data_IF_117808891596
#
_entry.id   IF_117808891596
#
_cell.length_a   1.000
_cell.length_b   1.000
_cell.length_c   1.000
_cell.angle_alpha   90.00
_cell.angle_beta   90.00
_cell.angle_gamma   90.00
#
_symmetry.space_group_name_H-M   'P 1'
#
loop_
_entity.id
_entity.type
_entity.pdbx_description
1 polymer ?
#
# COMPACT_ATOMS: atom_id res chain seq x y z
N UNK A 1 8.98 21.06 34.48
CA UNK A 1 8.46 21.94 33.46
C UNK A 1 9.33 23.20 33.34
N UNK A 2 9.91 22.74 32.27
CA UNK A 2 10.87 23.43 31.40
C UNK A 2 10.61 23.04 29.89
N UNK A 3 10.56 24.11 29.64
CA UNK A 3 10.03 24.19 28.15
C UNK A 3 11.33 24.70 27.25
N UNK A 4 11.70 24.24 26.60
CA UNK A 4 12.94 24.51 26.10
C UNK A 4 12.33 25.37 24.74
N UNK A 5 11.97 26.23 24.20
CA UNK A 5 11.61 26.81 23.35
C UNK A 5 12.81 27.06 22.26
N UNK A 6 12.63 25.78 21.23
CA UNK A 6 13.33 26.20 19.76
C UNK A 6 12.46 26.92 19.05
N UNK A 7 13.22 28.31 18.97
CA UNK A 7 12.51 29.39 18.28
C UNK A 7 13.42 28.51 16.64
N UNK A 8 11.97 28.33 15.83
CA UNK A 8 11.96 28.53 14.57
C UNK A 8 12.66 29.89 13.87
N UNK A 9 14.19 29.41 13.09
CA UNK A 9 14.63 30.63 12.65
C UNK A 9 13.94 30.59 10.95
N UNK A 10 13.11 31.56 10.98
CA UNK A 10 12.48 31.58 9.61
C UNK A 10 13.67 32.29 8.41
N UNK A 11 14.17 32.04 7.59
CA UNK A 11 15.28 32.99 6.79
C UNK A 11 14.07 33.91 5.94
N UNK A 12 14.83 34.97 5.63
CA UNK A 12 13.99 36.30 5.06
C UNK A 12 13.81 36.07 3.63
N UNK A 13 14.18 34.42 3.10
CA UNK A 13 13.75 33.88 1.42
C UNK A 13 12.79 33.30 1.56
N UNK A 14 11.82 32.56 2.53
CA UNK A 14 10.56 31.65 2.97
C UNK A 14 11.01 30.65 2.17
N UNK A 15 12.16 29.72 2.02
CA UNK A 15 12.75 28.84 1.52
C UNK A 15 12.86 27.91 2.89
N UNK A 16 11.87 26.76 3.31
CA UNK A 16 12.45 25.52 3.39
C UNK A 16 13.57 25.24 3.42
N UNK A 17 14.89 25.24 3.59
CA UNK A 17 15.97 25.26 3.53
C UNK A 17 16.47 23.79 4.38
N UNK A 18 16.05 23.50 5.09
CA UNK A 18 16.73 22.50 6.35
C UNK A 18 15.82 20.82 5.95
N UNK A 19 14.98 20.64 4.78
CA UNK A 19 14.46 19.25 4.64
C UNK A 19 15.59 18.39 3.50
N UNK A 20 16.28 19.01 3.19
CA UNK A 20 16.97 18.02 1.84
C UNK A 20 18.36 17.80 2.14
N UNK A 21 19.15 18.10 2.83
CA UNK A 21 20.43 17.63 3.77
C UNK A 21 20.66 16.47 3.95
N UNK A 22 19.51 15.82 4.50
CA UNK A 22 20.15 14.17 5.02
C UNK A 22 19.09 13.43 3.75
N UNK A 23 18.80 13.84 2.24
CA UNK A 23 18.27 12.36 1.61
C UNK A 23 19.05 12.02 0.30
N UNK A 24 18.60 11.05 0.37
CA UNK A 24 19.87 10.45 -0.97
C UNK A 24 19.57 10.63 -2.39
N UNK A 25 20.22 11.05 -3.54
CA UNK A 25 19.99 11.44 -4.67
C UNK A 25 18.75 10.41 -5.04
N UNK A 26 18.47 8.71 -4.72
CA UNK A 26 18.17 8.14 -5.57
C UNK A 26 16.15 8.05 -4.85
N UNK A 27 16.79 8.88 -3.85
CA UNK A 27 15.24 8.94 -3.52
C UNK A 27 14.21 9.88 -3.84
N UNK A 28 15.36 10.73 -4.26
CA UNK A 28 14.42 12.26 -5.21
C UNK A 28 13.89 11.83 -6.37
N UNK A 29 14.39 10.85 -6.59
CA UNK A 29 13.94 10.23 -7.96
C UNK A 29 12.79 9.45 -8.13
N UNK A 30 11.88 9.06 -6.80
CA UNK A 30 10.76 8.82 -6.99
C UNK A 30 9.99 9.37 -6.13
N UNK A 31 10.29 10.54 -5.52
CA UNK A 31 9.01 11.75 -4.82
C UNK A 31 9.84 13.19 -4.90
N UNK A 32 9.48 14.18 -5.34
CA UNK A 32 9.42 15.41 -4.63
C UNK A 32 8.75 15.70 -3.36
N UNK A 33 9.67 16.59 -2.64
CA UNK A 33 8.69 17.46 -1.51
C UNK A 33 8.79 18.99 -2.21
N UNK A 34 7.38 19.14 -2.30
CA UNK A 34 6.87 20.22 -2.47
C UNK A 34 7.33 20.98 -1.31
N UNK A 35 7.01 22.70 -1.20
CA UNK A 35 6.76 23.44 -0.16
C UNK A 35 5.55 23.86 0.74
N UNK A 36 4.67 22.11 1.02
CA UNK A 36 3.99 21.48 1.42
C UNK A 36 4.58 20.10 2.15
N UNK A 37 3.63 19.37 3.11
CA UNK A 37 3.44 18.57 3.52
C UNK A 37 3.41 17.56 2.97
N UNK A 38 3.11 17.61 1.80
CA UNK A 38 2.68 16.68 0.78
C UNK A 38 3.78 15.77 0.19
N UNK A 39 4.10 14.96 -0.03
CA UNK A 39 5.11 13.79 -0.72
C UNK A 39 4.43 13.56 -2.36
N UNK A 40 4.59 14.03 -2.65
CA UNK A 40 4.48 14.04 -4.61
C UNK A 40 5.19 12.63 -5.26
N UNK A 41 4.40 12.14 -6.23
CA UNK A 41 5.51 11.23 -6.82
C UNK A 41 5.81 11.82 -8.08
N UNK A 42 7.69 11.14 -8.43
CA UNK A 42 7.99 11.57 -9.39
C UNK A 42 8.10 10.93 -10.43
N UNK A 43 6.89 10.97 -11.07
CA UNK A 43 6.51 10.46 -12.50
C UNK A 43 7.67 10.03 -13.52
N UNK A 44 8.28 11.64 -13.76
CA UNK A 44 8.97 12.09 -14.47
C UNK A 44 10.37 11.42 -14.65
N UNK A 45 10.95 11.26 -13.43
CA UNK A 45 12.66 10.63 -13.40
C UNK A 45 11.98 8.97 -12.24
N UNK A 46 11.33 8.71 -12.08
CA UNK A 46 10.99 6.89 -11.23
C UNK A 46 11.66 6.19 -12.51
N UNK A 47 11.41 6.35 -13.65
CA UNK A 47 12.30 5.62 -14.44
C UNK A 47 13.75 5.38 -14.51
N UNK A 48 14.32 6.08 -13.62
CA UNK A 48 15.71 6.60 -13.78
C UNK A 48 16.19 5.86 -12.38
N UNK A 49 15.60 5.11 -11.29
CA UNK A 49 15.72 4.49 -10.25
C UNK A 49 16.82 3.35 -10.83
N UNK A 50 16.15 2.00 -11.28
CA UNK A 50 16.85 0.93 -11.53
C UNK A 50 18.48 1.08 -12.10
N UNK A 51 18.22 2.00 -12.83
CA UNK A 51 19.88 2.41 -13.38
C UNK A 51 20.69 2.94 -12.27
N UNK A 52 20.29 4.17 -11.81
CA UNK A 52 20.73 4.61 -10.69
C UNK A 52 21.39 3.85 -9.50
N UNK A 53 20.57 2.39 -9.24
CA UNK A 53 20.51 1.61 -7.91
C UNK A 53 21.35 0.67 -8.40
N UNK A 54 21.46 0.51 -10.00
CA UNK A 54 22.69 -0.49 -10.14
C UNK A 54 23.88 0.34 -10.69
N UNK A 55 23.70 1.17 -11.23
CA UNK A 55 25.18 1.98 -10.81
C UNK A 55 25.84 1.67 -9.58
N UNK A 56 25.58 2.88 -8.50
CA UNK A 56 25.32 2.32 -7.18
C UNK A 56 26.03 0.89 -6.61
N UNK A 57 25.73 0.37 -6.81
CA UNK A 57 25.98 -1.32 -6.01
C UNK A 57 27.16 -1.51 -7.19
N UNK A 58 27.11 -0.81 -8.62
CA UNK A 58 28.64 -1.63 -9.46
C UNK A 58 29.97 -0.61 -8.87
N UNK A 59 29.59 0.38 -8.58
CA UNK A 59 30.33 1.36 -7.80
C UNK A 59 30.86 1.54 -6.22
N UNK A 60 30.37 0.70 -5.84
CA UNK A 60 30.31 0.15 -4.45
C UNK A 60 29.95 1.36 -3.72
N UNK A 61 29.29 2.26 -3.79
CA UNK A 61 28.48 3.27 -2.98
C UNK A 61 28.22 3.56 -1.79
N UNK A 62 27.38 1.54 -1.70
CA UNK A 62 26.78 1.43 -0.45
C UNK A 62 27.15 0.47 -0.10
N UNK A 63 26.82 -0.50 1.16
CA UNK A 63 27.04 -1.32 1.78
C UNK A 63 25.95 -2.37 0.56
N UNK A 64 26.13 -3.37 0.67
CA UNK A 64 25.35 -4.72 -0.06
C UNK A 64 24.09 -4.48 0.27
N UNK A 65 23.61 -4.87 1.70
CA UNK A 65 22.61 -4.68 2.27
C UNK A 65 21.68 -3.55 2.05
N UNK A 66 22.05 -2.72 1.91
CA UNK A 66 21.79 -1.15 1.46
C UNK A 66 21.10 -1.06 -0.30
N UNK A 67 21.55 -1.93 -1.07
CA UNK A 67 20.98 -2.65 -2.31
C UNK A 67 21.45 -1.12 -3.87
N UNK A 68 22.37 -0.51 -3.47
CA UNK A 68 22.54 0.68 -4.18
C UNK A 68 21.56 1.77 -3.51
N UNK A 69 21.85 1.48 -2.51
CA UNK A 69 20.55 2.70 -2.02
C UNK A 69 18.91 2.78 -2.02
N UNK A 70 18.70 1.67 -2.49
CA UNK A 70 17.12 1.67 -2.79
C UNK A 70 16.78 1.16 -1.09
N UNK A 71 17.55 0.70 -0.25
CA UNK A 71 17.04 0.51 1.25
C UNK A 71 17.07 1.01 2.19
N UNK A 72 18.18 2.64 2.02
CA UNK A 72 18.32 3.42 2.70
C UNK A 72 17.37 3.94 3.25
N UNK A 73 16.78 4.00 4.62
CA UNK A 73 16.18 4.64 5.20
C UNK A 73 16.19 6.58 5.49
N UNK A 74 15.52 7.04 4.96
CA UNK A 74 15.19 8.20 5.15
C UNK A 74 13.80 8.68 5.65
N UNK A 75 14.09 9.69 6.83
CA UNK A 75 12.60 9.76 7.77
C UNK A 75 11.73 8.53 7.71
N UNK A 76 12.04 7.39 7.98
CA UNK A 76 11.47 6.43 8.34
C UNK A 76 10.79 5.68 7.16
N UNK A 77 11.67 6.21 5.75
CA UNK A 77 11.28 5.39 4.32
C UNK A 77 12.43 5.24 3.22
N UNK A 78 12.26 4.09 2.69
CA UNK A 78 13.13 4.35 1.77
C UNK A 78 12.59 3.91 0.08
N UNK A 79 13.43 4.08 -0.55
CA UNK A 79 13.09 4.65 -2.32
C UNK A 79 11.94 2.80 -2.57
N UNK A 80 11.69 1.87 -1.83
CA UNK A 80 11.16 0.61 -2.15
C UNK A 80 9.79 0.87 -1.69
N UNK A 81 9.37 1.50 -0.37
CA UNK A 81 8.21 1.85 0.15
C UNK A 81 7.72 2.85 -0.72
N UNK A 82 8.41 3.69 -0.60
CA UNK A 82 8.40 5.35 -1.72
C UNK A 82 7.90 4.77 -3.19
N UNK A 83 8.31 3.54 -3.73
CA UNK A 83 7.57 2.98 -5.06
C UNK A 83 6.34 2.76 -5.05
N UNK A 84 5.78 2.47 -3.81
CA UNK A 84 4.43 1.70 -3.58
C UNK A 84 3.82 3.15 -3.47
N UNK A 85 4.08 4.60 -2.71
CA UNK A 85 3.54 5.26 -3.08
C UNK A 85 2.04 5.88 -3.86
N UNK A 86 1.04 6.42 -4.11
CA UNK A 86 0.30 7.13 -5.16
C UNK A 86 -0.05 8.78 -4.18
N UNK A 87 0.19 9.56 -5.48
CA UNK A 87 -0.07 10.55 -5.53
C UNK A 87 -1.43 10.90 -4.36
N UNK A 88 -1.43 11.89 -3.45
CA UNK A 88 -2.81 11.70 -2.83
C UNK A 88 -3.46 13.54 -3.03
N UNK A 89 -2.50 14.14 -3.60
CA UNK A 89 -2.38 15.67 -3.82
C UNK A 89 -3.09 16.16 -5.06
N UNK A 90 -2.98 15.11 -6.41
CA UNK A 90 -2.89 15.83 -7.75
C UNK A 90 -4.31 15.66 -8.21
N UNK A 91 -5.49 15.12 -7.06
CA UNK A 91 -6.94 15.71 -7.71
C UNK A 91 -7.58 17.09 -8.06
N UNK A 92 -6.48 18.29 -6.91
CA UNK A 92 -6.67 19.32 -7.10
C UNK A 92 -6.22 20.06 -8.45
N UNK A 93 -5.97 18.90 -9.09
CA UNK A 93 -5.56 19.56 -10.31
C UNK A 93 -6.29 19.01 -11.96
N UNK A 94 -7.41 18.40 -11.43
CA UNK A 94 -8.36 17.80 -12.57
C UNK A 94 -7.63 16.90 -13.71
N UNK A 95 -7.21 15.95 -13.13
CA UNK A 95 -6.38 15.37 -13.81
C UNK A 95 -7.59 14.00 -13.88
N UNK A 96 -7.40 13.12 -15.22
CA UNK A 96 -8.57 12.28 -15.49
C UNK A 96 -7.90 10.91 -15.10
N UNK A 97 -8.77 9.64 -14.46
CA UNK A 97 -8.20 8.65 -14.17
C UNK A 97 -7.48 8.01 -15.22
N UNK A 98 -7.44 8.34 -16.16
CA UNK A 98 -5.72 7.71 -17.39
C UNK A 98 -4.64 7.92 -17.24
N UNK A 99 -4.21 9.56 -16.42
CA UNK A 99 -3.11 9.81 -16.09
C UNK A 99 -2.85 8.96 -14.46
N UNK A 100 -3.67 8.85 -13.80
CA UNK A 100 -3.25 8.68 -12.53
C UNK A 100 -2.72 6.63 -13.15
N UNK A 101 -3.47 6.20 -13.81
CA UNK A 101 -3.43 4.42 -13.97
C UNK A 101 -2.09 4.69 -15.24
N UNK A 102 -1.33 5.58 -16.38
CA UNK A 102 -0.15 5.76 -16.26
C UNK A 102 0.97 5.98 -15.62
N UNK A 103 0.93 6.96 -14.69
CA UNK A 103 1.65 7.14 -13.64
C UNK A 103 1.87 5.29 -12.85
N UNK A 104 0.73 4.95 -12.26
CA UNK A 104 1.02 3.24 -11.98
C UNK A 104 1.45 2.32 -12.43
N UNK A 105 1.44 2.74 -14.30
CA UNK A 105 2.12 1.62 -15.09
C UNK A 105 3.29 1.73 -14.75
N UNK A 106 4.14 3.20 -15.14
CA UNK A 106 5.28 3.79 -14.54
C UNK A 106 6.15 3.18 -13.69
N UNK A 107 5.52 2.89 -12.24
CA UNK A 107 6.15 2.49 -11.12
C UNK A 107 6.25 1.28 -11.21
N UNK A 108 5.17 0.44 -11.67
CA UNK A 108 5.14 -1.03 -12.10
C UNK A 108 6.03 -1.54 -12.91
N UNK A 109 6.15 -0.65 -14.14
CA UNK A 109 7.65 -1.27 -14.81
C UNK A 109 8.98 -0.79 -13.84
N UNK A 110 9.06 0.12 -12.98
CA UNK A 110 10.00 0.16 -12.17
C UNK A 110 10.05 -0.70 -11.28
N UNK A 111 9.18 -1.29 -10.67
CA UNK A 111 9.09 -2.70 -9.49
C UNK A 111 10.02 -4.03 -10.54
N UNK A 112 9.40 -4.21 -11.58
CA UNK A 112 9.82 -5.12 -12.73
C UNK A 112 11.10 -5.36 -12.89
N UNK A 113 11.52 -4.10 -13.35
CA UNK A 113 12.95 -4.55 -13.53
C UNK A 113 13.65 -4.57 -12.21
N UNK A 114 13.50 -3.70 -10.94
CA UNK A 114 14.25 -4.01 -9.99
C UNK A 114 14.38 -5.44 -9.69
N UNK A 115 12.61 -5.95 -9.53
CA UNK A 115 12.70 -7.60 -9.10
C UNK A 115 14.03 -8.65 -10.36
N UNK A 116 13.70 -8.02 -11.53
CA UNK A 116 14.66 -8.69 -12.80
C UNK A 116 16.31 -8.63 -12.45
N UNK A 117 16.31 -7.19 -11.39
CA UNK A 117 17.88 -7.40 -11.51
C UNK A 117 18.42 -8.24 -10.21
N UNK A 118 17.95 -8.43 -9.50
CA UNK A 118 17.44 -8.84 -7.98
C UNK A 118 17.93 -8.20 -6.74
N UNK A 119 17.11 -6.81 -6.97
CA UNK A 119 17.68 -5.76 -6.58
C UNK A 119 16.37 -5.58 -5.35
N UNK A 120 15.04 -6.17 -5.67
CA UNK A 120 13.62 -5.79 -5.55
C UNK A 120 13.86 -7.53 -4.86
N UNK A 121 13.45 -7.94 -4.07
CA UNK A 121 13.28 -9.90 -3.24
C UNK A 121 11.80 -9.47 -3.13
N UNK A 122 11.51 -10.94 -2.75
CA UNK A 122 9.86 -11.46 -2.66
C UNK A 122 9.90 -10.92 -0.68
N UNK A 123 10.96 -11.37 0.08
CA UNK A 123 11.26 -10.78 1.36
C UNK A 123 10.95 -9.39 1.54
N UNK A 124 10.91 -8.81 0.70
CA UNK A 124 11.16 -7.37 0.71
C UNK A 124 9.48 -6.76 0.89
N UNK A 125 8.35 -7.28 0.05
CA UNK A 125 7.37 -7.18 -0.03
C UNK A 125 6.62 -7.25 1.85
N UNK A 126 6.99 -8.25 2.60
CA UNK A 126 6.76 -8.31 3.88
C UNK A 126 7.06 -7.27 5.00
N UNK A 127 8.86 -7.51 4.49
CA UNK A 127 9.49 -6.92 5.24
C UNK A 127 9.19 -5.67 5.87
N UNK A 128 8.77 -5.12 4.69
CA UNK A 128 8.41 -3.18 4.64
C UNK A 128 7.00 -3.01 4.56
N UNK A 129 6.34 -3.93 4.44
CA UNK A 129 4.68 -3.75 4.28
C UNK A 129 4.79 -3.45 2.87
N UNK A 130 4.89 -3.45 1.76
CA UNK A 130 4.77 -2.72 0.35
C UNK A 130 3.02 -2.99 0.23
N UNK A 131 2.27 -3.84 0.60
CA UNK A 131 0.83 -4.25 0.46
C UNK A 131 0.20 -3.38 1.24
N UNK A 132 0.31 -3.42 2.55
CA UNK A 132 -0.11 -2.40 3.38
C UNK A 132 0.11 -1.35 3.04
N UNK A 133 0.76 -0.43 2.68
CA UNK A 133 1.70 0.61 2.55
C UNK A 133 0.74 0.83 1.52
N UNK A 134 0.54 0.49 0.48
CA UNK A 134 -0.19 0.26 -0.83
C UNK A 134 -1.95 0.88 -0.57
N UNK A 135 -2.27 -0.25 0.09
CA UNK A 135 -3.51 -0.24 0.68
C UNK A 135 -4.32 0.93 1.83
N UNK A 136 -2.90 1.45 2.77
CA UNK A 136 -3.27 2.53 3.25
C UNK A 136 -3.12 3.81 3.32
N UNK A 137 -2.06 3.91 1.97
CA UNK A 137 -2.27 5.27 1.32
C UNK A 137 -3.05 5.91 0.67
N UNK A 138 -3.84 5.10 -0.17
CA UNK A 138 -4.82 4.83 -1.30
C UNK A 138 -6.25 5.56 -0.29
N UNK A 139 -5.93 5.59 1.00
CA UNK A 139 -7.15 6.01 1.88
C UNK A 139 -6.62 7.56 2.84
N UNK A 140 -5.87 8.01 2.62
CA UNK A 140 -5.35 9.24 3.64
C UNK A 140 -6.39 10.02 2.87
N UNK A 141 -6.58 10.65 1.76
CA UNK A 141 -6.91 11.13 1.00
C UNK A 141 -8.37 10.85 0.43
N UNK A 142 -9.84 10.94 0.69
CA UNK A 142 -11.23 10.58 0.02
C UNK A 142 -11.33 10.22 -1.45
N UNK A 143 -10.38 10.52 -2.26
CA UNK A 143 -10.24 10.59 -3.40
C UNK A 143 -9.25 10.17 -4.24
N UNK A 144 -8.52 9.56 -3.34
CA UNK A 144 -7.14 8.96 -4.17
C UNK A 144 -7.47 7.95 -5.08
N UNK A 145 -6.55 7.43 -6.19
CA UNK A 145 -6.29 6.49 -7.19
C UNK A 145 -5.59 5.51 -6.18
N UNK A 146 -6.71 4.41 -6.35
CA UNK A 146 -6.14 2.68 -5.96
C UNK A 146 -5.20 2.46 -6.74
N UNK A 147 -3.96 2.23 -6.81
CA UNK A 147 -2.86 1.40 -7.80
C UNK A 147 -2.89 0.14 -8.09
N UNK A 148 -3.87 -0.39 -8.89
CA UNK A 148 -4.48 -1.86 -8.94
C UNK A 148 -2.95 -2.38 -9.70
N UNK A 149 -2.58 -2.04 -10.20
CA UNK A 149 -1.11 -2.76 -11.40
C UNK A 149 -0.47 -2.82 -10.21
N UNK A 150 0.07 -2.15 -9.32
CA UNK A 150 1.03 -2.68 -8.51
C UNK A 150 0.78 -3.11 -7.45
N UNK A 151 -0.62 -3.38 -7.22
CA UNK A 151 -1.44 -4.29 -5.78
C UNK A 151 -1.62 -5.77 -6.60
N UNK A 152 -1.81 -5.80 -7.62
CA UNK A 152 -1.83 -7.03 -8.67
C UNK A 152 -0.51 -7.25 -8.77
N UNK A 153 0.34 -6.92 -8.90
CA UNK A 153 1.76 -7.18 -9.36
C UNK A 153 2.53 -7.91 -7.87
N UNK A 154 1.96 -6.65 -6.95
CA UNK A 154 2.61 -7.21 -5.47
C UNK A 154 1.88 -8.75 -4.77
N UNK A 155 0.28 -9.07 -5.28
CA UNK A 155 -0.10 -10.19 -4.85
C UNK A 155 0.39 -11.31 -5.35
N UNK A 156 0.52 -11.22 -6.59
CA UNK A 156 0.41 -12.56 -7.22
C UNK A 156 2.04 -12.77 -7.08
N UNK A 157 3.02 -11.41 -6.90
CA UNK A 157 4.29 -12.25 -6.39
C UNK A 157 4.42 -12.75 -4.72
N UNK A 158 3.66 -12.22 -3.93
CA UNK A 158 3.72 -12.95 -2.86
C UNK A 158 2.13 -12.92 -2.59
N UNK A 159 1.21 -13.93 -2.51
CA UNK A 159 0.05 -13.69 -1.64
C UNK A 159 0.06 -13.89 -0.58
N UNK A 160 1.06 -14.45 0.28
CA UNK A 160 1.38 -14.72 1.72
C UNK A 160 1.10 -12.91 2.49
N UNK A 161 0.99 -11.78 1.71
CA UNK A 161 0.91 -10.94 1.97
C UNK A 161 0.01 -10.34 2.50
N UNK A 162 -1.36 -10.79 1.93
CA UNK A 162 -2.14 -10.41 1.95
C UNK A 162 -3.05 -10.99 3.48
N UNK A 163 -2.75 -12.66 3.80
CA UNK A 163 -3.17 -12.70 5.21
C UNK A 163 -2.07 -12.15 6.53
N UNK A 164 -1.07 -11.23 6.31
CA UNK A 164 -0.48 -10.93 7.39
C UNK A 164 -1.19 -10.12 8.02
N UNK A 165 -0.69 -9.50 9.72
CA UNK A 165 -1.55 -9.25 10.12
C UNK A 165 -0.29 -7.73 10.47
N UNK A 166 -0.23 -6.45 9.83
CA UNK A 166 0.23 -5.21 10.03
C UNK A 166 0.95 -5.48 11.19
N UNK A 167 2.07 -4.47 11.42
CA UNK A 167 2.80 -4.63 12.90
C UNK A 167 1.59 -3.83 13.46
N UNK A 168 0.76 -2.99 13.20
CA UNK A 168 0.09 -2.57 14.06
C UNK A 168 -1.70 -3.44 14.42
N UNK A 169 -1.23 -4.54 14.35
CA UNK A 169 -2.43 -5.41 14.33
C UNK A 169 -3.43 -5.49 13.04
N UNK A 170 -3.27 -4.80 11.97
CA UNK A 170 -4.59 -4.92 11.04
C UNK A 170 -4.41 -5.75 10.04
N UNK A 171 -5.57 -6.63 10.21
CA UNK A 171 -5.53 -7.18 8.86
C UNK A 171 -5.49 -6.17 7.34
N UNK A 172 -5.05 -6.81 6.48
CA UNK A 172 -4.70 -5.45 4.77
C UNK A 172 -5.73 -5.16 4.42
N UNK A 173 -7.08 -6.15 4.77
CA UNK A 173 -8.29 -5.76 4.31
C UNK A 173 -8.92 -4.30 4.93
N UNK A 174 -8.59 -4.90 6.50
CA UNK A 174 -8.62 -3.28 7.47
C UNK A 174 -8.01 -2.02 6.99
N UNK A 175 -6.97 -2.42 6.76
CA UNK A 175 -5.67 -1.13 6.30
C UNK A 175 -6.16 -0.32 5.27
N UNK A 176 -6.76 -1.31 4.23
CA UNK A 176 -7.71 -0.74 2.39
C UNK A 176 -9.23 0.28 3.48
N UNK A 177 -9.47 0.21 4.77
CA UNK A 177 -10.62 0.85 4.95
C UNK A 177 -10.71 1.38 6.29
N UNK A 178 -9.73 2.17 6.51
CA UNK A 178 -9.17 3.35 7.18
C UNK A 178 -10.31 4.56 6.72
N UNK A 179 -10.94 5.58 7.57
CA UNK A 179 -12.10 5.51 6.90
C UNK A 179 -12.29 6.99 5.96
N UNK A 180 -11.50 6.64 5.26
CA UNK A 180 -11.22 8.09 4.36
C UNK A 180 -10.64 7.71 2.54
N UNK A 181 -11.68 6.93 2.04
CA UNK A 181 -11.50 7.09 0.56
C UNK A 181 -11.31 5.63 0.18
N UNK A 182 -11.45 4.53 0.61
CA UNK A 182 -11.94 3.60 0.12
C UNK A 182 -13.03 3.18 -0.88
N UNK A 183 -12.83 2.59 -1.91
CA UNK A 183 -13.63 2.81 -2.88
C UNK A 183 -14.24 1.25 -3.36
N UNK A 184 -16.18 0.69 -3.42
CA UNK A 184 -16.36 -0.51 -4.04
C UNK A 184 -15.58 -1.11 -4.65
N UNK A 185 -14.84 -0.32 -5.97
CA UNK A 185 -13.95 -1.33 -6.32
C UNK A 185 -12.72 -1.50 -5.66
N UNK A 186 -11.86 -1.10 -4.90
CA UNK A 186 -10.61 -1.47 -3.66
C UNK A 186 -11.48 -2.49 -2.96
N UNK A 187 -12.39 -2.64 -2.42
CA UNK A 187 -12.83 -3.30 -1.71
C UNK A 187 -13.17 -4.86 -2.74
N UNK A 188 -14.02 -4.96 -3.84
CA UNK A 188 -13.64 -6.09 -4.62
C UNK A 188 -12.29 -6.43 -5.32
N UNK A 189 -11.62 -5.67 -5.49
CA UNK A 189 -9.93 -6.19 -6.13
C UNK A 189 -9.45 -7.07 -4.80
N UNK A 190 -9.21 -6.43 -3.53
CA UNK A 190 -8.79 -6.69 -2.73
C UNK A 190 -9.54 -8.20 -2.10
N UNK A 191 -10.79 -8.47 -2.22
CA UNK A 191 -11.45 -9.30 -1.74
C UNK A 191 -11.91 -10.50 -2.77
N UNK A 192 -11.40 -10.07 -4.25
CA UNK A 192 -11.73 -10.67 -5.11
C UNK A 192 -9.94 -11.70 -4.98
N UNK A 193 -8.44 -11.13 -4.88
CA UNK A 193 -7.57 -11.49 -4.31
C UNK A 193 -7.24 -12.47 -3.48
N UNK A 194 -8.02 -12.41 -2.09
CA UNK A 194 -8.33 -12.85 -0.92
C UNK A 194 -8.79 -14.46 -1.44
N UNK A 195 -10.03 -14.42 -2.16
CA UNK A 195 -10.59 -15.74 -2.76
C UNK A 195 -9.82 -16.29 -3.84
N UNK A 196 -9.07 -15.49 -4.66
CA UNK A 196 -8.19 -16.42 -5.74
C UNK A 196 -7.10 -17.06 -4.75
N UNK A 197 -6.57 -16.67 -4.06
CA UNK A 197 -5.17 -17.21 -3.32
C UNK A 197 -5.61 -17.99 -1.98
N UNK A 198 -6.53 -17.57 -1.21
CA UNK A 198 -7.29 -17.85 -0.46
C UNK A 198 -8.52 -18.43 -0.35
N UNK A 199 -9.14 -19.26 -1.12
CA UNK A 199 -9.85 -20.16 -1.30
C UNK A 199 -10.75 -20.53 -0.06
N UNK A 200 -11.92 -20.38 0.09
CA UNK A 200 -13.03 -20.76 0.91
C UNK A 200 -12.52 -19.78 2.28
N UNK A 201 -12.19 -20.47 3.68
CA UNK A 201 -12.60 -19.80 4.98
C UNK A 201 -11.28 -18.74 5.04
N UNK A 202 -10.41 -18.77 4.70
CA UNK A 202 -9.51 -17.69 4.89
C UNK A 202 -9.49 -16.31 4.46
N UNK A 203 -10.20 -16.38 2.97
CA UNK A 203 -10.71 -15.65 2.39
C UNK A 203 -11.58 -14.60 2.61
N UNK A 204 -12.65 -15.40 3.07
CA UNK A 204 -13.98 -15.21 3.29
C UNK A 204 -13.56 -14.53 5.30
N UNK A 205 -13.18 -14.85 5.91
CA UNK A 205 -12.79 -14.32 7.23
C UNK A 205 -11.67 -13.04 7.05
N UNK A 206 -11.41 -12.72 5.90
CA UNK A 206 -10.63 -11.35 5.83
C UNK A 206 -12.02 -10.40 6.13
N UNK A 207 -13.57 -10.54 5.90
CA UNK A 207 -14.63 -10.32 5.78
C UNK A 207 -14.81 -9.57 6.97
N UNK A 208 -14.77 -10.76 8.19
CA UNK A 208 -15.54 -11.13 9.58
C UNK A 208 -14.53 -10.55 10.84
N UNK A 209 -12.79 -10.44 10.22
CA UNK A 209 -12.04 -9.89 11.31
C UNK A 209 -11.95 -8.73 11.78
N UNK A 210 -12.08 -8.59 13.18
CA UNK A 210 -11.87 -7.34 14.11
C UNK A 210 -10.69 -6.81 13.48
N UNK A 211 -10.17 -5.78 13.19
CA UNK A 211 -9.02 -5.04 13.47
C UNK A 211 -8.84 -4.26 14.97
N UNK A 212 -7.52 -4.08 15.14
CA UNK A 212 -7.45 -3.14 16.34
C UNK A 212 -8.04 -1.84 16.34
N UNK A 213 -8.61 -0.96 16.64
CA UNK A 213 -8.68 0.13 16.35
C UNK A 213 -10.08 0.65 15.13
N UNK A 214 -10.82 -0.23 14.83
CA UNK A 214 -12.20 -0.16 13.89
C UNK A 214 -13.14 -0.15 14.83
N UNK A 215 -13.06 -0.06 16.23
CA UNK A 215 -14.40 0.41 16.91
C UNK A 215 -14.82 -1.14 17.14
N UNK A 216 -14.54 -2.10 17.25
CA UNK A 216 -14.83 -3.44 17.39
C UNK A 216 -15.88 -4.08 15.37
N UNK A 217 -15.87 -3.15 14.95
CA UNK A 217 -16.10 -3.15 13.57
C UNK A 217 -15.31 -4.24 12.63
N UNK A 218 -16.30 -5.25 12.01
CA UNK A 218 -15.61 -6.12 10.66
C UNK A 218 -15.49 -5.07 9.43
N UNK A 219 -14.48 -5.59 8.61
CA UNK A 219 -14.52 -4.25 7.25
C UNK A 219 -15.80 -4.57 6.82
N UNK A 220 -16.60 -6.11 6.65
CA UNK A 220 -17.79 -6.36 6.23
C UNK A 220 -18.92 -5.23 6.79
N UNK A 221 -18.43 -4.68 7.97
CA UNK A 221 -20.02 -4.07 8.67
C UNK A 221 -19.40 -2.18 8.42
N UNK A 222 -17.68 -2.27 8.01
CA UNK A 222 -17.40 -1.03 7.45
C UNK A 222 -18.47 -0.81 5.76
N UNK A 223 -17.87 -1.69 5.19
CA UNK A 223 -18.14 -1.36 3.58
C UNK A 223 -20.04 -1.34 3.59
N UNK A 224 -20.47 -2.37 4.59
CA UNK A 224 -21.93 -1.81 4.61
C UNK A 224 -22.64 -0.64 4.95
N UNK A 225 -21.97 -0.28 5.55
CA UNK A 225 -21.85 1.26 6.16
C UNK A 225 -21.85 2.47 5.15
N UNK A 226 -20.70 2.50 4.67
CA UNK A 226 -20.27 3.26 3.17
C UNK A 226 -20.81 3.18 2.28
N UNK A 227 -21.04 1.75 1.49
CA UNK A 227 -21.97 1.42 0.49
C UNK A 227 -23.52 1.06 0.35
N UNK A 228 -23.51 0.33 1.54
CA UNK A 228 -24.90 -0.33 1.62
C UNK A 228 -24.73 -1.86 1.43
N UNK A 229 -25.31 -2.09 2.27
CA UNK A 229 -25.57 -3.51 2.30
C UNK A 229 -25.66 -4.74 1.15
N UNK A 230 -26.53 -4.10 0.01
CA UNK A 230 -26.94 -5.01 -1.26
C UNK A 230 -25.77 -4.56 -2.00
N UNK A 231 -25.18 -3.29 -2.09
CA UNK A 231 -23.83 -3.57 -2.96
C UNK A 231 -22.74 -4.44 -2.45
N UNK A 232 -22.74 -4.35 -1.40
CA UNK A 232 -21.32 -4.69 -0.43
C UNK A 232 -21.48 -6.34 -1.25
N UNK A 233 -22.63 -6.90 -0.47
CA UNK A 233 -23.37 -8.33 -1.22
C UNK A 233 -23.56 -8.83 -2.30
N UNK A 234 -23.60 -7.83 -3.65
CA UNK A 234 -23.51 -8.31 -4.62
C UNK A 234 -22.05 -8.61 -4.92
N UNK A 235 -20.93 -7.81 -4.87
CA UNK A 235 -20.00 -7.84 -5.15
C UNK A 235 -19.19 -9.25 -4.38
N UNK A 236 -19.49 -9.24 -3.35
CA UNK A 236 -19.23 -10.65 -2.45
C UNK A 236 -19.64 -12.11 -2.97
N UNK A 237 -21.03 -11.81 -3.53
CA UNK A 237 -21.79 -12.99 -4.38
C UNK A 237 -21.15 -13.19 -6.06
N UNK A 238 -21.36 -12.02 -6.72
CA UNK A 238 -20.21 -12.05 -7.71
C UNK A 238 -18.93 -12.38 -7.61
N UNK A 239 -18.25 -12.43 -6.83
CA UNK A 239 -16.78 -12.57 -6.59
C UNK A 239 -16.72 -14.29 -6.37
N UNK A 240 -17.86 -14.99 -5.12
CA UNK A 240 -17.91 -16.49 -4.94
C UNK A 240 -18.11 -17.09 -6.23
N UNK A 241 -19.10 -16.72 -7.19
CA UNK A 241 -19.56 -17.13 -8.41
C UNK A 241 -18.20 -17.31 -9.09
N UNK A 242 -17.35 -16.61 -9.50
CA UNK A 242 -16.52 -16.27 -10.24
C UNK A 242 -15.48 -17.72 -9.69
N UNK A 243 -15.45 -18.26 -8.35
CA UNK A 243 -14.41 -19.35 -7.73
C UNK A 243 -14.84 -20.67 -7.58
N UNK A 244 -17.08 -20.57 -7.56
CA UNK A 244 -17.64 -21.37 -7.06
C UNK A 244 -17.16 -23.11 -7.49
N UNK A 245 -15.88 -22.91 -8.65
CA UNK A 245 -15.79 -24.52 -9.10
C UNK A 245 -14.54 -24.49 -7.64
N UNK A 246 -14.09 -23.61 -7.23
CA UNK A 246 -13.15 -24.59 -6.08
C UNK A 246 -13.84 -24.95 -5.09
N UNK A 247 -14.10 -26.70 -4.16
CA UNK A 247 -15.11 -26.87 -3.55
C UNK A 247 -14.90 -26.43 -2.17
N UNK A 248 -15.82 -25.49 -1.69
CA UNK A 248 -15.87 -24.86 -0.26
C UNK A 248 -16.23 -26.00 0.72
N UNK A 249 -15.73 -26.10 1.98
CA UNK A 249 -15.65 -26.18 2.87
C UNK A 249 -16.50 -25.86 3.64
N UNK A 250 -18.15 -25.55 3.76
CA UNK A 250 -18.84 -24.90 4.55
C UNK A 250 -18.51 -25.24 6.05
N UNK A 251 -18.47 -26.54 6.44
CA UNK A 251 -18.07 -27.19 7.88
C UNK A 251 -17.03 -26.56 8.40
N UNK A 252 -16.01 -26.78 8.04
CA UNK A 252 -14.79 -26.04 8.16
C UNK A 252 -14.74 -24.79 8.43
N UNK A 253 -15.41 -24.15 7.84
CA UNK A 253 -15.58 -22.50 7.66
C UNK A 253 -16.41 -21.95 8.99
N UNK A 254 -16.86 -23.11 9.52
CA UNK A 254 -18.00 -22.54 10.64
C UNK A 254 -17.36 -22.86 12.10
N UNK A 255 -16.76 -24.17 11.96
CA UNK A 255 -15.76 -24.09 12.95
C UNK A 255 -14.36 -23.41 13.31
N UNK A 256 -13.46 -22.98 12.30
CA UNK A 256 -12.70 -22.09 12.77
C UNK A 256 -13.27 -20.82 13.25
N UNK A 257 -14.40 -20.31 12.63
CA UNK A 257 -15.11 -19.07 12.69
C UNK A 257 -15.62 -19.37 14.31
N UNK A 258 -15.83 -20.21 14.80
CA UNK A 258 -16.34 -20.68 16.07
C UNK A 258 -15.60 -20.60 17.31
N UNK A 259 -14.27 -21.16 16.94
CA UNK A 259 -12.85 -21.00 17.51
C UNK A 259 -12.25 -20.11 17.40
N UNK A 260 -12.05 -18.81 16.46
CA UNK A 260 -11.47 -17.46 16.27
C UNK A 260 -12.02 -16.56 17.41
N UNK A 261 -11.56 -16.23 18.33
CA UNK A 261 -12.28 -15.17 19.48
C UNK A 261 -12.32 -13.68 18.26
N UNK A 262 -11.50 -13.85 17.20
CA UNK A 262 -11.52 -12.38 16.18
C UNK A 262 -12.59 -12.19 15.18
N UNK A 263 -13.02 -13.63 15.15
CA UNK A 263 -14.23 -13.46 14.22
C UNK A 263 -15.34 -13.73 14.72
N UNK A 264 -16.33 -12.74 13.87
CA UNK A 264 -17.63 -12.64 14.32
C UNK A 264 -18.58 -12.50 13.08
N UNK A 265 -19.25 -13.54 13.36
CA UNK A 265 -20.44 -13.82 12.04
C UNK A 265 -21.71 -12.92 12.20
#
# INVERSE_FOLDING_TARGET
MCWDDDEDEIDEEGGIVHLVEDLYPIQLLGFTYRNRPEVQCNWKTVSFIPLVARLSKEFGLFEVEARGGLLCEDNGRNVLQNLIFSDGSERLYNYDDKHYESIDGKYLQVLIQLRQMDLLKKEDIQRYELLDRLCGHSCYFAESYFAEKRFQFLVEWDPSALTRISDRGWPHLNSAIYPFGATIRTFQLIFDAGIKYFPKQKGIHMLFRQGIGTNGKTPFQIFCEDFGYEQVMKVIEETLIRYSDTPINIVDALITAAIDENVHL
#
